data_IF_503060020017
#
_entry.id   IF_503060020017
#
_cell.length_a   1.000
_cell.length_b   1.000
_cell.length_c   1.000
_cell.angle_alpha   90.00
_cell.angle_beta   90.00
_cell.angle_gamma   90.00
#
_symmetry.space_group_name_H-M   'P 1'
#
loop_
_entity.id
_entity.type
_entity.pdbx_description
1 polymer ?
#
# COMPACT_ATOMS: atom_id res chain seq x y z
N UNK A 1 -20.57 -37.97 6.67
CA UNK A 1 -19.75 -37.56 7.48
C UNK A 1 -18.24 -36.85 6.91
N UNK A 2 -18.17 -37.42 5.68
CA UNK A 2 -16.63 -36.91 5.12
C UNK A 2 -17.12 -35.55 3.98
N UNK A 3 -18.27 -35.52 3.28
CA UNK A 3 -18.93 -34.04 2.40
C UNK A 3 -18.52 -32.69 3.47
N UNK A 4 -18.47 -33.04 4.70
CA UNK A 4 -18.70 -31.75 5.29
C UNK A 4 -17.28 -30.97 5.11
N UNK A 5 -16.28 -32.43 5.71
CA UNK A 5 -14.73 -31.97 5.40
C UNK A 5 -14.54 -31.32 3.97
N UNK A 6 -14.77 -31.92 3.44
CA UNK A 6 -14.55 -31.98 2.05
C UNK A 6 -14.73 -30.17 1.63
N UNK A 7 -16.64 -29.31 1.85
CA UNK A 7 -16.74 -28.35 1.89
C UNK A 7 -16.00 -27.73 2.33
N UNK A 8 -15.39 -27.54 3.40
CA UNK A 8 -14.39 -26.76 4.39
C UNK A 8 -13.39 -26.07 3.85
N UNK A 9 -12.41 -27.47 3.29
CA UNK A 9 -11.15 -27.68 3.12
C UNK A 9 -11.51 -26.77 1.05
N UNK A 10 -12.46 -26.74 0.75
CA UNK A 10 -12.76 -26.22 -0.39
C UNK A 10 -13.13 -24.49 0.14
N UNK A 11 -13.37 -24.22 0.60
CA UNK A 11 -13.42 -22.99 1.29
C UNK A 11 -12.34 -22.58 2.21
N UNK A 12 -11.47 -23.44 2.64
CA UNK A 12 -10.07 -22.24 3.07
C UNK A 12 -9.12 -22.29 1.86
N UNK A 13 -9.35 -23.11 0.88
CA UNK A 13 -8.54 -22.76 0.24
C UNK A 13 -9.04 -21.60 -0.88
N UNK A 14 -10.40 -21.11 -1.10
CA UNK A 14 -10.75 -20.06 -1.60
C UNK A 14 -10.60 -19.18 -0.73
N UNK A 15 -10.60 -19.15 0.21
CA UNK A 15 -10.33 -17.90 1.07
C UNK A 15 -8.68 -17.49 1.37
N UNK A 16 -8.00 -18.68 1.31
CA UNK A 16 -6.37 -18.40 1.62
C UNK A 16 -6.03 -17.66 -0.13
N UNK A 17 -6.25 -18.21 -1.31
CA UNK A 17 -6.95 -17.16 -2.65
C UNK A 17 -7.19 -15.95 -2.23
N UNK A 18 -8.14 -15.70 -1.97
CA UNK A 18 -8.17 -14.12 -1.27
C UNK A 18 -7.55 -13.46 -0.41
N UNK A 19 -6.85 -13.87 0.31
CA UNK A 19 -6.11 -13.41 1.55
C UNK A 19 -4.66 -13.32 0.82
N UNK A 20 -4.36 -14.03 -0.58
CA UNK A 20 -2.95 -14.08 -1.31
C UNK A 20 -3.28 -12.86 -1.86
N UNK A 21 -4.42 -11.66 -2.30
CA UNK A 21 -4.35 -10.87 -3.03
C UNK A 21 -2.55 -9.99 -2.25
N UNK A 22 -1.73 -9.74 -2.93
CA UNK A 22 -0.47 -9.28 -2.93
C UNK A 22 -1.31 -7.61 -2.68
N UNK A 23 -1.06 -7.23 -1.01
CA UNK A 23 -1.29 -6.21 -0.59
C UNK A 23 -1.11 -5.17 -1.98
N UNK A 24 -2.10 -4.40 -2.55
CA UNK A 24 -1.27 -3.59 -4.07
C UNK A 24 -0.57 -2.56 -3.48
N UNK A 25 0.58 -2.83 -3.73
CA UNK A 25 1.18 -1.76 -3.61
C UNK A 25 1.73 -1.26 -4.76
N UNK A 26 0.57 -0.29 -5.22
CA UNK A 26 0.63 -0.18 -6.61
C UNK A 26 1.06 1.50 -6.57
N UNK A 27 1.75 1.95 -7.11
CA UNK A 27 2.18 3.18 -7.64
C UNK A 27 1.01 4.34 -7.77
N UNK A 28 -0.45 3.87 -8.15
CA UNK A 28 -2.00 4.40 -8.13
C UNK A 28 -2.15 4.80 -6.84
N UNK A 29 -1.77 4.13 -5.35
CA UNK A 29 -2.24 3.97 -4.19
C UNK A 29 -1.22 5.55 -3.53
N UNK A 30 -0.13 5.65 -4.20
CA UNK A 30 0.73 6.60 -3.74
C UNK A 30 0.24 7.56 -4.17
N UNK A 31 -0.35 7.70 -5.48
CA UNK A 31 -0.73 8.64 -6.07
C UNK A 31 -2.00 9.62 -5.62
N UNK A 32 -2.65 8.56 -5.18
CA UNK A 32 -3.70 9.01 -4.64
C UNK A 32 -4.09 9.92 -3.07
N UNK A 33 -2.88 8.89 -2.78
CA UNK A 33 -2.36 9.69 -1.18
C UNK A 33 -1.24 11.21 -1.54
N UNK A 34 -1.40 11.76 -2.60
CA UNK A 34 -0.67 12.77 -2.68
C UNK A 34 0.93 12.59 -2.55
N UNK A 35 1.32 11.27 -2.81
CA UNK A 35 2.91 10.90 -2.52
C UNK A 35 3.49 10.36 -3.72
N UNK A 36 5.09 10.44 -3.90
CA UNK A 36 5.73 10.61 -4.73
C UNK A 36 6.81 8.93 -4.50
N UNK A 37 6.80 8.42 -5.81
CA UNK A 37 7.30 6.77 -5.76
C UNK A 37 8.87 7.28 -5.97
N UNK A 38 10.03 7.21 -4.72
CA UNK A 38 11.24 7.17 -4.59
C UNK A 38 11.85 6.18 -4.57
N UNK A 39 13.14 5.81 -5.36
CA UNK A 39 13.78 4.49 -5.32
C UNK A 39 14.88 4.94 -3.97
N UNK A 40 14.70 3.75 -2.77
CA UNK A 40 15.67 4.46 -1.58
C UNK A 40 14.94 5.05 -0.59
N UNK A 41 15.58 5.06 0.28
CA UNK A 41 15.04 5.42 1.52
C UNK A 41 14.25 7.38 1.29
N UNK A 42 12.84 7.35 1.94
CA UNK A 42 12.78 9.42 1.71
C UNK A 42 13.15 9.80 2.35
N UNK A 43 14.11 11.07 1.56
CA UNK A 43 14.74 11.99 1.84
C UNK A 43 14.00 13.36 2.54
N UNK A 44 14.28 13.67 3.88
CA UNK A 44 13.51 14.98 4.58
C UNK A 44 13.35 16.18 3.58
N UNK A 45 12.27 16.77 3.26
CA UNK A 45 11.09 16.63 4.42
C UNK A 45 9.79 15.41 3.74
N UNK A 46 10.22 14.45 2.70
CA UNK A 46 9.48 13.28 2.83
C UNK A 46 9.68 12.57 3.78
N UNK A 47 8.41 12.36 4.29
CA UNK A 47 8.08 10.52 4.97
C UNK A 47 7.78 9.61 4.29
N UNK A 48 8.15 8.29 4.83
CA UNK A 48 7.62 7.20 3.97
C UNK A 48 6.36 6.91 4.55
N UNK A 49 5.31 6.49 3.58
CA UNK A 49 3.66 5.71 4.17
C UNK A 49 3.54 4.77 3.76
N UNK A 50 4.32 3.80 2.79
CA UNK A 50 4.23 2.98 1.86
C UNK A 50 5.47 2.34 1.21
N UNK A 51 5.11 1.56 0.08
CA UNK A 51 5.93 1.09 -0.85
C UNK A 51 5.10 0.87 -1.92
N UNK A 52 6.05 1.54 -3.13
CA UNK A 52 5.28 1.08 -4.40
C UNK A 52 5.42 -0.22 -5.30
N UNK A 53 5.63 -1.18 -4.76
CA UNK A 53 5.49 -2.34 -5.67
C UNK A 53 6.55 -2.89 -6.29
N UNK A 54 7.76 -1.93 -6.02
CA UNK A 54 9.15 -2.68 -6.71
C UNK A 54 9.95 -2.98 -5.71
N UNK A 55 10.86 -3.82 -5.93
CA UNK A 55 11.75 -4.24 -4.88
C UNK A 55 12.61 -2.98 -3.99
N UNK A 56 12.67 -1.93 -4.30
CA UNK A 56 12.90 -0.60 -3.38
C UNK A 56 12.54 0.97 -3.68
N UNK A 57 11.27 0.27 -3.81
CA UNK A 57 10.55 2.11 -4.63
C UNK A 57 9.50 2.15 -2.81
N UNK A 58 10.18 3.11 -2.18
CA UNK A 58 9.06 3.71 -0.83
C UNK A 58 8.19 4.65 -1.80
N UNK A 59 6.97 4.68 -1.13
CA UNK A 59 6.12 5.84 -1.32
C UNK A 59 6.69 7.05 -0.29
N UNK A 60 6.43 8.30 -0.64
CA UNK A 60 7.45 9.40 -0.14
C UNK A 60 6.33 10.69 -0.27
N UNK A 61 5.39 11.43 1.35
CA UNK A 61 4.86 11.99 1.15
C UNK A 61 5.50 13.54 1.92
N UNK A 62 5.09 14.27 1.27
CA UNK A 62 5.21 15.56 1.98
C UNK A 62 4.54 16.33 2.82
N UNK A 63 4.17 16.64 4.14
CA UNK A 63 2.87 17.02 4.87
C UNK A 63 4.24 18.87 4.88
N UNK A 64 2.92 19.54 4.88
CA UNK A 64 3.42 21.41 4.64
C UNK A 64 1.64 21.73 5.60
N UNK A 65 2.29 22.55 6.41
CA UNK A 65 1.44 22.86 7.74
C UNK A 65 0.88 24.14 7.26
N UNK A 66 -0.50 24.51 6.35
CA UNK A 66 -1.18 25.68 6.18
C UNK A 66 -2.19 26.16 7.15
N UNK A 67 -2.13 26.71 7.43
CA UNK A 67 -2.93 27.69 8.55
C UNK A 67 -3.33 26.53 9.38
N UNK A 68 -2.19 25.78 10.13
CA UNK A 68 -1.96 24.39 11.35
C UNK A 68 -2.76 23.25 10.98
N UNK A 69 -3.33 23.05 9.60
CA UNK A 69 -3.64 21.90 9.36
C UNK A 69 -2.56 21.13 8.12
N UNK A 70 -1.66 19.97 8.42
CA UNK A 70 -1.18 19.34 7.62
C UNK A 70 -2.12 18.70 6.46
N UNK A 71 -1.39 18.99 5.32
CA UNK A 71 -2.00 19.13 4.10
C UNK A 71 -0.81 17.77 3.71
N UNK A 72 -1.04 17.23 2.38
CA UNK A 72 -0.15 16.15 1.50
C UNK A 72 -0.10 17.17 0.16
N UNK A 73 1.38 17.06 0.06
CA UNK A 73 1.72 18.40 -0.83
C UNK A 73 2.35 16.88 -2.43
N UNK A 74 1.52 16.69 -3.39
CA UNK A 74 1.77 16.14 -4.14
C UNK A 74 3.03 16.71 -5.38
N UNK A 75 4.47 16.33 -5.54
CA UNK A 75 5.21 16.71 -6.74
C UNK A 75 4.62 15.82 -7.74
N UNK A 76 4.51 16.95 -9.16
CA UNK A 76 4.06 16.94 -10.26
C UNK A 76 5.29 16.07 -11.15
#
# INVERSE_FOLDING_TARGET
MRILFLLLAVLFVVLQAVAGQPYVSSPLHCRLRKGVCMYGPCRRPYYQVGSCGGLRSSCCVRYVEVQGIPIAMADS
#
